data_IF_079379954175
#
_entry.id   IF_079379954175
#
_cell.length_a   1.000
_cell.length_b   1.000
_cell.length_c   1.000
_cell.angle_alpha   90.00
_cell.angle_beta   90.00
_cell.angle_gamma   90.00
#
_symmetry.space_group_name_H-M   'P 1'
#
loop_
_entity.id
_entity.type
_entity.pdbx_description
1 polymer ?
#
# COMPACT_ATOMS: atom_id res chain seq x y z
N UNK A 1 -31.83 -26.14 8.86
CA UNK A 1 -31.20 -26.85 7.82
C UNK A 1 -30.28 -26.43 7.22
N UNK A 2 -28.86 -26.98 7.36
CA UNK A 2 -27.49 -27.03 6.91
C UNK A 2 -27.68 -27.32 5.73
N UNK A 3 -27.61 -26.51 4.50
CA UNK A 3 -27.19 -26.94 3.03
C UNK A 3 -26.83 -26.56 1.91
N UNK A 4 -25.92 -26.96 1.46
CA UNK A 4 -25.55 -25.94 0.33
C UNK A 4 -26.33 -25.97 -1.07
N UNK A 5 -26.12 -25.00 -1.26
CA UNK A 5 -26.72 -24.38 -2.68
C UNK A 5 -26.04 -24.17 -3.60
N UNK A 6 -26.25 -25.02 -4.97
CA UNK A 6 -25.81 -24.75 -6.29
C UNK A 6 -26.58 -24.16 -6.76
N UNK A 7 -26.05 -23.22 -8.13
CA UNK A 7 -26.98 -23.50 -9.55
C UNK A 7 -26.89 -23.65 -10.38
N UNK A 8 -27.93 -23.81 -11.57
CA UNK A 8 -27.85 -24.97 -12.49
C UNK A 8 -26.73 -24.43 -13.26
N UNK A 9 -26.50 -25.66 -13.94
CA UNK A 9 -25.52 -25.84 -14.95
C UNK A 9 -23.88 -24.83 -14.97
N UNK A 10 -23.79 -24.83 -13.82
CA UNK A 10 -22.13 -24.60 -13.56
C UNK A 10 -22.23 -25.72 -12.03
N UNK A 11 -20.27 -25.72 -12.24
CA UNK A 11 -19.76 -26.44 -11.77
C UNK A 11 -19.38 -25.58 -9.73
N UNK A 12 -19.50 -26.47 -8.82
CA UNK A 12 -19.38 -25.74 -7.73
C UNK A 12 -18.27 -26.80 -7.38
N UNK A 13 -16.86 -26.45 -7.05
CA UNK A 13 -15.87 -27.22 -6.54
C UNK A 13 -15.27 -27.21 -5.35
N UNK A 14 -14.89 -27.87 -4.04
CA UNK A 14 -13.85 -27.74 -3.21
C UNK A 14 -12.86 -28.78 -3.55
N UNK A 15 -11.41 -28.73 -3.85
CA UNK A 15 -10.68 -29.48 -3.94
C UNK A 15 -9.52 -29.42 -3.34
N UNK A 16 -8.43 -30.50 -3.24
CA UNK A 16 -6.96 -30.37 -2.55
C UNK A 16 -5.95 -31.05 -3.15
N UNK A 17 -5.39 -30.66 -4.15
CA UNK A 17 -4.24 -31.91 -5.00
C UNK A 17 -3.12 -32.43 -3.86
N UNK A 18 -3.58 -32.53 -2.37
CA UNK A 18 -2.22 -32.88 -1.47
C UNK A 18 -0.86 -32.37 -1.36
N UNK A 19 -1.17 -31.23 -1.67
CA UNK A 19 0.71 -30.96 -1.97
C UNK A 19 0.48 -30.03 -0.96
N UNK A 20 -0.54 -29.34 -0.04
CA UNK A 20 0.13 -28.52 1.01
C UNK A 20 0.68 -28.78 2.50
N UNK A 21 1.77 -28.32 2.91
CA UNK A 21 2.30 -29.03 3.83
C UNK A 21 1.24 -28.88 4.93
N UNK A 22 0.40 -28.02 5.29
CA UNK A 22 -0.42 -27.93 5.79
C UNK A 22 -1.98 -27.75 5.86
N UNK A 23 -3.03 -28.01 6.93
CA UNK A 23 -4.23 -28.40 6.16
C UNK A 23 -4.76 -26.62 6.39
N UNK A 24 -5.24 -26.29 5.49
CA UNK A 24 -6.20 -24.66 5.36
C UNK A 24 -8.04 -25.14 5.78
N UNK A 25 -8.31 -24.46 6.38
CA UNK A 25 -9.73 -24.59 6.73
C UNK A 25 -10.42 -23.61 6.13
N UNK A 26 -11.95 -23.04 6.14
CA UNK A 26 -12.88 -22.36 5.90
C UNK A 26 -13.89 -22.61 7.12
N UNK A 27 -13.95 -20.94 7.64
CA UNK A 27 -14.93 -21.02 8.71
C UNK A 27 -15.92 -20.06 8.87
N UNK A 28 -16.70 -20.31 9.10
CA UNK A 28 -18.34 -19.62 9.40
C UNK A 28 -18.43 -19.83 11.01
N UNK A 29 -18.10 -18.16 11.97
CA UNK A 29 -18.19 -18.47 13.04
C UNK A 29 -18.54 -16.90 13.36
N UNK A 30 -19.13 -17.05 15.17
CA UNK A 30 -19.60 -14.91 15.21
C UNK A 30 -19.94 -15.80 16.50
N UNK A 31 -19.91 -14.14 17.50
CA UNK A 31 -20.32 -14.67 19.20
C UNK A 31 -20.81 -12.71 19.09
N UNK A 32 -21.47 -12.51 20.24
CA UNK A 32 -22.01 -11.19 20.40
C UNK A 32 -21.28 -9.77 20.05
N UNK A 33 -19.77 -10.38 20.25
CA UNK A 33 -18.99 -8.88 19.91
C UNK A 33 -18.72 -9.36 18.16
N UNK A 34 -18.72 -9.82 17.27
CA UNK A 34 -18.31 -10.37 16.06
C UNK A 34 -19.36 -11.18 16.10
N UNK A 35 -20.55 -10.52 15.11
CA UNK A 35 -21.82 -11.11 14.87
C UNK A 35 -21.50 -12.49 13.83
N UNK A 36 -21.05 -11.80 12.87
CA UNK A 36 -20.19 -13.04 11.67
C UNK A 36 -19.08 -12.78 11.39
N UNK A 37 -18.63 -13.43 10.78
CA UNK A 37 -17.18 -14.15 10.65
C UNK A 37 -16.98 -15.08 9.77
N UNK A 38 -16.22 -14.91 8.82
CA UNK A 38 -16.09 -15.39 7.17
C UNK A 38 -14.45 -15.72 7.33
N UNK A 39 -14.00 -16.78 7.61
CA UNK A 39 -12.23 -17.38 7.79
C UNK A 39 -11.85 -18.16 7.10
N UNK A 40 -9.96 -17.73 6.74
CA UNK A 40 -9.08 -18.81 6.18
C UNK A 40 -8.69 -18.73 7.23
N UNK A 41 -8.20 -20.12 7.19
CA UNK A 41 -6.91 -20.33 8.23
C UNK A 41 -5.91 -21.86 7.83
N UNK A 42 -5.01 -21.86 8.24
CA UNK A 42 -4.26 -23.25 8.33
C UNK A 42 -3.75 -23.74 9.59
N UNK A 43 -3.41 -24.88 9.66
CA UNK A 43 -2.76 -25.40 11.59
C UNK A 43 -2.24 -24.07 11.85
N UNK A 44 -1.30 -23.02 11.27
CA UNK A 44 -0.54 -22.41 11.84
C UNK A 44 -1.06 -21.09 12.25
N UNK A 45 -2.60 -21.06 12.01
CA UNK A 45 -3.43 -19.86 12.23
C UNK A 45 -4.19 -19.34 10.93
N UNK A 46 -4.59 -18.15 11.04
CA UNK A 46 -5.86 -17.45 10.61
C UNK A 46 -4.72 -16.76 9.70
N UNK A 47 -5.73 -16.55 7.96
CA UNK A 47 -4.66 -15.75 6.83
C UNK A 47 -5.32 -14.88 6.68
N UNK A 48 -6.59 -14.54 6.50
CA UNK A 48 -7.89 -13.61 6.63
C UNK A 48 -9.12 -13.84 6.87
N UNK A 49 -9.98 -12.79 7.56
CA UNK A 49 -11.48 -12.65 7.81
C UNK A 49 -11.92 -11.63 6.95
N UNK A 50 -13.00 -11.70 6.52
CA UNK A 50 -13.83 -10.83 6.78
C UNK A 50 -15.36 -10.84 7.88
N UNK A 51 -15.77 -10.01 8.33
CA UNK A 51 -16.49 -9.88 9.69
C UNK A 51 -17.25 -8.75 9.40
N UNK A 52 -18.75 -8.79 9.86
CA UNK A 52 -19.67 -7.87 10.21
C UNK A 52 -19.47 -7.96 11.58
N UNK A 53 -19.15 -6.74 12.10
CA UNK A 53 -19.44 -5.72 13.76
C UNK A 53 -21.05 -5.50 14.15
N UNK A 54 -20.87 -5.22 15.32
CA UNK A 54 -22.09 -5.30 15.82
C UNK A 54 -22.46 -3.77 15.91
N UNK A 55 -22.04 -2.45 14.83
CA UNK A 55 -22.38 -1.80 14.57
C UNK A 55 -22.93 -1.57 13.36
N UNK A 56 -22.68 -3.01 12.39
CA UNK A 56 -23.04 -3.10 11.20
C UNK A 56 -22.04 -2.76 9.94
N UNK A 57 -21.08 -2.42 10.38
CA UNK A 57 -19.57 -2.33 10.19
C UNK A 57 -19.26 -3.06 9.26
N UNK A 58 -18.30 -3.19 8.27
CA UNK A 58 -17.97 -4.42 7.78
C UNK A 58 -15.73 -4.52 7.57
N UNK A 59 -15.58 -5.78 8.28
CA UNK A 59 -14.12 -5.44 8.13
C UNK A 59 -13.64 -6.44 6.85
N UNK A 60 -12.55 -6.40 6.48
CA UNK A 60 -11.56 -7.50 6.02
C UNK A 60 -10.28 -7.37 5.94
N UNK A 61 -9.66 -7.96 6.94
CA UNK A 61 -8.38 -8.02 7.77
C UNK A 61 -7.71 -9.00 6.91
N UNK A 62 -6.31 -8.98 6.97
CA UNK A 62 -5.03 -9.62 6.43
C UNK A 62 -4.43 -10.21 7.57
N UNK A 63 -3.62 -11.23 8.00
CA UNK A 63 -2.83 -11.65 8.61
C UNK A 63 -1.17 -11.83 7.97
N UNK A 64 -0.69 -10.03 7.26
CA UNK A 64 0.15 -10.38 6.18
C UNK A 64 0.38 -9.20 5.49
N UNK A 65 1.05 -9.27 4.42
CA UNK A 65 0.97 -8.16 3.26
C UNK A 65 -0.25 -8.39 2.74
N UNK A 66 -1.03 -7.42 2.01
CA UNK A 66 -1.72 -7.43 0.28
C UNK A 66 -0.51 -6.81 -0.41
N UNK A 67 -0.62 -7.33 -1.58
CA UNK A 67 -0.12 -7.17 -2.95
C UNK A 67 -0.86 -7.39 -4.28
N UNK A 68 -1.39 -6.17 -4.61
CA UNK A 68 -2.15 -6.09 -5.62
C UNK A 68 -1.27 -5.68 -6.50
N UNK A 69 -1.81 -6.39 -8.02
CA UNK A 69 -1.41 -5.56 -9.80
C UNK A 69 -1.48 -4.53 -9.73
N UNK A 70 -2.54 -3.72 -9.33
CA UNK A 70 -2.33 -2.64 -9.46
C UNK A 70 -3.09 -1.71 -8.14
N UNK A 71 -2.22 -0.74 -7.69
CA UNK A 71 -2.22 0.02 -6.77
C UNK A 71 -3.66 1.24 -6.52
N UNK A 72 -3.63 1.84 -8.10
CA UNK A 72 -4.53 3.07 -8.61
C UNK A 72 -5.64 3.48 -7.13
N UNK A 73 -6.48 2.57 -6.49
CA UNK A 73 -7.46 2.53 -5.72
C UNK A 73 -6.82 3.25 -4.44
N UNK A 74 -5.62 2.61 -4.27
CA UNK A 74 -5.36 2.83 -3.20
C UNK A 74 -4.44 4.55 -3.38
N UNK A 75 -3.80 4.44 -4.57
CA UNK A 75 -3.34 5.86 -4.97
C UNK A 75 -4.03 7.21 -5.32
N UNK A 76 -5.21 6.79 -5.50
CA UNK A 76 -6.36 7.62 -6.37
C UNK A 76 -6.83 8.66 -4.50
N UNK A 77 -6.88 7.79 -3.79
CA UNK A 77 -7.18 7.96 -1.92
C UNK A 77 -6.16 9.14 -1.05
N UNK A 78 -5.04 8.26 -1.20
CA UNK A 78 -3.83 9.03 -0.88
C UNK A 78 -3.26 10.64 -1.41
N UNK A 79 -3.55 10.39 -2.98
CA UNK A 79 -3.26 11.43 -3.63
C UNK A 79 -3.90 12.89 -3.50
N UNK A 80 -5.52 12.48 -3.53
CA UNK A 80 -6.28 13.75 -3.03
C UNK A 80 -6.32 14.21 -1.50
N UNK A 81 -5.19 13.65 -0.64
CA UNK A 81 -4.97 14.11 0.78
C UNK A 81 -4.29 15.38 0.81
N UNK A 82 -3.57 16.32 0.19
CA UNK A 82 -3.60 17.10 -0.16
C UNK A 82 -2.05 17.43 0.60
N UNK A 83 -1.26 16.75 1.25
CA UNK A 83 0.21 16.42 1.66
C UNK A 83 1.11 15.08 1.06
N UNK A 84 0.36 14.94 -0.04
CA UNK A 84 0.76 13.53 -0.57
C UNK A 84 1.80 14.26 -1.97
N UNK A 85 2.72 14.01 -2.53
CA UNK A 85 3.23 14.34 -3.55
C UNK A 85 4.05 13.31 -4.32
N UNK A 86 3.77 13.55 -5.63
CA UNK A 86 4.75 12.21 -6.78
C UNK A 86 6.39 12.95 -6.42
N UNK A 87 7.18 11.60 -6.66
CA UNK A 87 8.55 12.17 -6.57
C UNK A 87 8.75 13.24 -7.70
N UNK A 88 8.66 13.50 -8.54
CA UNK A 88 8.84 14.58 -9.55
C UNK A 88 8.19 15.70 -8.56
N UNK A 89 7.63 15.83 -8.27
CA UNK A 89 6.83 16.95 -7.50
C UNK A 89 7.40 17.41 -6.40
N UNK A 90 7.98 16.02 -5.44
CA UNK A 90 8.84 16.29 -4.22
C UNK A 90 10.27 16.85 -4.78
N UNK A 91 11.17 16.28 -5.44
CA UNK A 91 12.11 16.40 -6.21
C UNK A 91 12.18 18.24 -6.41
N UNK A 92 11.01 18.70 -7.22
CA UNK A 92 11.20 20.35 -7.71
C UNK A 92 11.11 20.95 -6.65
N UNK A 93 10.73 20.69 -5.56
CA UNK A 93 10.16 21.32 -4.12
C UNK A 93 11.72 21.71 -3.36
N UNK A 94 12.81 20.42 -3.51
CA UNK A 94 13.59 20.29 -2.77
C UNK A 94 14.67 20.86 -3.05
N UNK A 95 14.70 21.59 -4.58
CA UNK A 95 15.77 22.03 -5.20
C UNK A 95 15.63 23.58 -4.98
N UNK A 96 14.23 24.21 -4.21
CA UNK A 96 14.37 25.46 -4.12
C UNK A 96 14.95 26.15 -3.06
N UNK A 97 15.15 27.95 -2.80
CA UNK A 97 15.45 27.97 -2.26
C UNK A 97 17.10 27.67 -1.51
N UNK A 98 18.16 26.87 -2.52
CA UNK A 98 19.48 26.53 -2.08
C UNK A 98 20.02 27.84 -2.13
N UNK A 99 20.58 28.65 -0.84
CA UNK A 99 21.56 29.69 -1.08
C UNK A 99 22.83 29.25 -1.68
N UNK A 100 22.71 29.90 -2.75
CA UNK A 100 24.22 29.83 -3.93
C UNK A 100 24.81 31.02 -3.58
N UNK A 101 25.95 30.57 -3.54
CA UNK A 101 27.02 31.56 -3.30
C UNK A 101 27.06 32.77 -4.56
N UNK A 102 27.82 33.80 -4.65
CA UNK A 102 27.53 34.48 -6.07
C UNK A 102 28.77 33.75 -6.92
N UNK A 103 28.53 34.13 -7.77
CA UNK A 103 29.11 33.94 -9.10
C UNK A 103 30.31 34.19 -9.07
N UNK A 104 31.51 33.62 -8.99
CA UNK A 104 32.49 33.84 -9.47
C UNK A 104 33.79 33.64 -10.68
N UNK A 105 33.79 35.54 -11.52
CA UNK A 105 34.15 35.32 -12.86
C UNK A 105 35.40 34.71 -12.89
N UNK A 106 35.69 33.20 -13.37
CA UNK A 106 36.63 32.81 -13.80
C UNK A 106 38.07 33.18 -14.68
N UNK A 107 37.25 34.42 -15.72
CA UNK A 107 38.30 34.70 -16.45
C UNK A 107 37.78 33.87 -17.60
N UNK A 108 37.50 32.37 -17.70
CA UNK A 108 36.87 31.57 -18.62
C UNK A 108 35.32 30.88 -18.42
N UNK A 109 34.94 30.52 -18.90
CA UNK A 109 33.57 30.14 -18.78
C UNK A 109 34.09 28.66 -19.27
N UNK A 110 34.05 27.68 -18.71
CA UNK A 110 33.67 26.28 -18.33
C UNK A 110 32.68 26.01 -18.70
N UNK A 111 32.23 24.88 -19.27
CA UNK A 111 31.64 24.18 -19.93
C UNK A 111 30.19 24.14 -18.81
N UNK A 112 30.55 24.39 -17.38
CA UNK A 112 29.41 24.05 -16.41
C UNK A 112 29.01 25.66 -15.97
N UNK A 113 29.28 26.90 -16.42
CA UNK A 113 28.91 28.01 -15.89
C UNK A 113 29.96 28.37 -15.07
N UNK A 114 29.95 29.66 -14.48
CA UNK A 114 30.85 30.45 -13.84
C UNK A 114 30.69 29.52 -12.39
N UNK A 115 32.22 29.42 -12.27
CA UNK A 115 32.48 29.00 -10.78
C UNK A 115 31.91 29.53 -9.98
N UNK A 116 30.99 28.97 -8.44
CA UNK A 116 30.55 29.66 -7.39
C UNK A 116 30.96 29.41 -6.71
N UNK A 117 31.18 30.97 -5.42
CA UNK A 117 31.65 30.80 -3.73
C UNK A 117 30.70 30.15 -3.23
N UNK A 118 31.43 29.31 -2.19
CA UNK A 118 30.33 28.72 -1.12
C UNK A 118 29.32 29.95 -0.75
N UNK A 119 27.91 29.48 -0.17
CA UNK A 119 27.04 30.10 0.12
C UNK A 119 27.57 31.14 1.70
N UNK A 120 27.60 32.58 1.60
CA UNK A 120 28.17 33.36 2.50
C UNK A 120 29.31 33.85 2.88
N UNK A 121 30.24 33.60 1.79
CA UNK A 121 30.77 34.50 1.44
C UNK A 121 31.07 35.49 0.50
N UNK A 122 31.83 36.42 0.71
CA UNK A 122 32.18 37.84 -0.24
C UNK A 122 33.52 37.38 -0.34
N UNK A 123 32.87 37.62 -1.88
CA UNK A 123 34.68 38.33 -2.59
C UNK A 123 34.89 39.99 -2.08
N UNK A 124 36.34 40.21 -1.37
CA UNK A 124 36.07 41.41 -1.11
C UNK A 124 37.98 41.64 -2.00
#
# INVERSE_FOLDING_TARGET
LGAIRAGNAKRMTMTSSNNSVLNAQFNLWGDGNRPTVIELDDDQGWHLYSQRNTDGSIQFVVNGQVIPDNYGNFDARYLTSGNVYTKGESDNRYVQNIQRGAPVWPGKVDEYGPAEAPAGCFLT
#
